data_IF_463639336099
#
_entry.id   IF_463639336099
#
_cell.length_a   1.000
_cell.length_b   1.000
_cell.length_c   1.000
_cell.angle_alpha   90.00
_cell.angle_beta   90.00
_cell.angle_gamma   90.00
#
_symmetry.space_group_name_H-M   'P 1'
#
loop_
_entity.id
_entity.type
_entity.pdbx_description
1 polymer ?
#
# COMPACT_ATOMS: atom_id res chain seq x y z
N UNK A 1 -0.21 -22.96 -0.07
CA UNK A 1 0.03 -22.41 -0.99
C UNK A 1 -0.48 -20.77 -0.32
N UNK A 2 0.11 -20.11 0.00
CA UNK A 2 0.41 -19.31 1.17
C UNK A 2 -0.11 -17.90 0.56
N UNK A 3 -1.34 -17.33 1.42
CA UNK A 3 -1.78 -16.45 1.26
C UNK A 3 -0.99 -14.98 1.11
N UNK A 4 -0.53 -14.79 -0.05
CA UNK A 4 0.48 -13.62 -0.04
C UNK A 4 0.08 -12.69 -0.64
N UNK A 5 -1.39 -13.05 -1.83
CA UNK A 5 -1.91 -12.03 -2.68
C UNK A 5 -3.17 -11.52 -1.46
N UNK A 6 -3.29 -12.04 -0.17
CA UNK A 6 -4.44 -11.99 0.96
C UNK A 6 -4.17 -10.63 1.60
N UNK A 7 -3.15 -10.22 1.61
CA UNK A 7 -2.60 -9.26 2.50
C UNK A 7 -2.17 -8.19 1.88
N UNK A 8 -2.34 -6.95 2.32
CA UNK A 8 -1.73 -5.82 2.04
C UNK A 8 -0.25 -5.44 2.22
N UNK A 9 -0.04 -5.45 0.43
CA UNK A 9 1.89 -5.42 0.27
C UNK A 9 2.47 -3.93 0.92
N UNK A 10 2.29 -2.98 1.58
CA UNK A 10 2.61 -1.83 2.04
C UNK A 10 3.51 -1.22 0.71
N UNK A 11 3.50 0.17 0.40
CA UNK A 11 4.90 0.70 -0.14
C UNK A 11 4.61 1.94 0.25
N UNK A 12 6.02 3.04 0.39
CA UNK A 12 6.00 4.61 0.33
C UNK A 12 6.78 4.78 -1.20
N UNK A 13 5.70 5.86 -1.27
CA UNK A 13 6.58 6.56 -2.60
C UNK A 13 7.80 7.31 -2.27
N UNK A 14 8.74 7.16 -3.29
CA UNK A 14 10.04 7.74 -2.98
C UNK A 14 10.07 9.80 -2.81
N UNK A 15 8.72 10.02 -2.82
CA UNK A 15 8.42 11.33 -2.64
C UNK A 15 8.09 11.61 -0.89
N UNK A 16 8.23 10.75 -0.04
CA UNK A 16 7.31 10.63 1.46
C UNK A 16 8.10 11.62 1.92
N UNK A 17 9.80 12.11 1.68
CA UNK A 17 10.55 12.99 2.71
C UNK A 17 9.62 14.35 2.55
N UNK A 18 8.98 15.18 2.41
CA UNK A 18 8.07 15.99 1.93
C UNK A 18 7.59 16.48 3.70
N UNK A 19 8.28 16.38 4.71
CA UNK A 19 7.67 16.93 6.34
C UNK A 19 6.81 16.22 6.71
N UNK A 20 6.86 14.38 6.41
CA UNK A 20 5.77 13.51 7.19
C UNK A 20 4.66 13.19 6.69
N UNK A 21 4.10 13.73 5.64
CA UNK A 21 2.32 13.27 5.39
C UNK A 21 2.87 12.08 4.10
N UNK A 22 3.70 10.85 4.85
CA UNK A 22 3.81 9.63 3.97
C UNK A 22 2.45 9.25 3.87
N UNK A 23 2.58 9.03 2.44
CA UNK A 23 1.38 8.05 1.75
C UNK A 23 1.46 6.62 1.91
N UNK A 24 1.04 5.24 2.22
CA UNK A 24 1.31 3.92 2.01
C UNK A 24 0.37 3.81 1.26
N UNK A 25 0.84 2.76 0.23
CA UNK A 25 -0.28 2.27 -1.12
C UNK A 25 -0.03 0.43 -1.03
N UNK A 26 -1.23 -0.28 -1.14
CA UNK A 26 -0.67 -1.66 -1.83
C UNK A 26 -2.27 -1.77 -2.94
N UNK A 27 -0.97 -1.57 -3.73
CA UNK A 27 -1.44 -2.25 -5.50
C UNK A 27 -1.59 -3.69 -5.21
N UNK A 28 -0.99 -4.35 -5.13
CA UNK A 28 -1.19 -5.91 -4.84
C UNK A 28 -2.33 -6.80 -4.86
N UNK A 29 -3.77 -6.04 -4.08
CA UNK A 29 -4.91 -6.19 -3.84
C UNK A 29 -6.11 -5.37 -5.24
N UNK A 30 -5.36 -4.99 -5.83
CA UNK A 30 -6.23 -4.14 -7.02
C UNK A 30 -6.72 -5.21 -7.73
N UNK A 31 -6.22 -6.09 -8.50
CA UNK A 31 -6.49 -7.60 -9.53
C UNK A 31 -7.06 -8.45 -8.50
N UNK A 32 -7.03 -8.88 -7.78
CA UNK A 32 -7.74 -9.84 -6.88
C UNK A 32 -9.09 -9.34 -6.40
N UNK A 33 -9.12 -7.87 -5.64
CA UNK A 33 -9.97 -7.47 -5.19
C UNK A 33 -10.58 -5.82 -6.12
N UNK A 34 -9.86 -5.49 -7.07
CA UNK A 34 -10.20 -4.29 -7.20
C UNK A 34 -10.58 -3.21 -6.59
N UNK A 35 -9.96 -3.46 -5.80
CA UNK A 35 -9.40 -1.98 -4.34
C UNK A 35 -8.16 -1.92 -4.48
N UNK A 36 -7.87 -0.53 -3.78
CA UNK A 36 -6.33 -0.05 -3.61
C UNK A 36 -6.42 0.80 -2.18
N UNK A 37 -6.19 -0.18 -1.30
CA UNK A 37 -6.07 0.66 -0.53
C UNK A 37 -4.78 1.14 -0.25
N UNK A 38 -5.40 2.68 0.53
CA UNK A 38 -4.60 4.00 1.31
C UNK A 38 -4.31 3.99 2.34
N UNK A 39 -3.31 4.16 3.32
CA UNK A 39 -3.32 4.65 4.58
C UNK A 39 -2.20 5.90 5.01
N UNK A 40 -1.93 7.41 5.87
CA UNK A 40 -1.00 7.43 6.10
C UNK A 40 0.09 6.65 6.84
N UNK A 41 0.96 7.46 6.99
CA UNK A 41 2.18 6.55 8.05
C UNK A 41 2.73 6.92 9.23
N UNK A 42 1.40 6.75 9.79
CA UNK A 42 1.37 7.81 11.31
C UNK A 42 1.05 6.03 12.28
#
# INVERSE_FOLDING_TARGET
MTTETEKPRWFTSSYSNNGGQCVEVATNLAAPHGIVPVRDSK
#
